data_IF_123170465059
#
_entry.id   IF_123170465059
#
_cell.length_a   1.000
_cell.length_b   1.000
_cell.length_c   1.000
_cell.angle_alpha   90.00
_cell.angle_beta   90.00
_cell.angle_gamma   90.00
#
_symmetry.space_group_name_H-M   'P 1'
#
loop_
_entity.id
_entity.type
_entity.pdbx_description
1 polymer ?
#
# COMPACT_ATOMS: atom_id res chain seq x y z
N UNK A 1 53.18 20.12 33.93
CA UNK A 1 52.00 20.45 33.52
C UNK A 1 52.32 19.21 32.36
N UNK A 2 51.78 17.73 32.44
CA UNK A 2 51.89 17.24 31.60
C UNK A 2 50.54 16.40 31.12
N UNK A 3 50.18 17.15 29.49
CA UNK A 3 49.09 16.58 28.79
C UNK A 3 49.14 14.92 28.16
N UNK A 4 48.01 14.42 28.62
CA UNK A 4 48.26 13.21 28.03
C UNK A 4 47.09 13.03 27.61
N UNK A 5 47.40 12.82 26.33
CA UNK A 5 46.13 12.79 25.42
C UNK A 5 45.59 11.11 25.34
N UNK A 6 44.53 10.77 25.91
CA UNK A 6 44.03 9.38 25.84
C UNK A 6 43.08 8.91 24.53
N UNK A 7 43.76 8.38 23.33
CA UNK A 7 42.72 7.97 22.49
C UNK A 7 42.23 6.58 22.86
N UNK A 8 40.86 6.93 22.60
CA UNK A 8 39.74 6.10 23.26
C UNK A 8 39.49 4.99 21.25
N UNK A 9 40.06 3.68 21.64
CA UNK A 9 40.04 2.68 20.37
C UNK A 9 38.35 2.33 20.86
N UNK A 10 37.30 2.71 19.73
CA UNK A 10 36.13 2.23 19.50
C UNK A 10 36.36 1.26 18.74
N UNK A 11 35.97 -0.49 19.22
CA UNK A 11 35.86 -1.22 18.02
C UNK A 11 34.56 -1.58 17.54
N UNK A 12 34.28 -1.46 16.35
CA UNK A 12 33.08 -1.57 15.44
C UNK A 12 32.92 -3.00 15.38
N UNK A 13 32.09 -3.72 16.19
CA UNK A 13 31.80 -5.33 16.12
C UNK A 13 30.90 -5.52 15.22
N UNK A 14 31.43 -5.27 13.46
CA UNK A 14 30.17 -5.98 12.81
C UNK A 14 29.94 -7.28 12.47
N UNK A 15 28.53 -7.09 13.26
CA UNK A 15 28.11 -8.72 13.27
C UNK A 15 27.44 -8.79 12.09
N UNK A 16 28.33 -9.54 11.35
CA UNK A 16 27.60 -9.85 10.13
C UNK A 16 26.44 -11.21 10.00
N UNK A 17 25.05 -10.32 10.53
CA UNK A 17 24.29 -11.55 10.55
C UNK A 17 23.80 -12.23 9.07
N UNK A 18 24.19 -13.09 8.22
CA UNK A 18 24.13 -14.18 7.24
C UNK A 18 22.72 -14.17 7.21
N UNK A 19 22.23 -13.97 6.16
CA UNK A 19 20.96 -14.31 5.76
C UNK A 19 20.63 -15.80 5.39
N UNK A 20 20.36 -16.77 6.21
CA UNK A 20 19.82 -17.79 6.45
C UNK A 20 18.67 -17.93 5.70
N UNK A 21 18.87 -18.17 4.44
CA UNK A 21 17.68 -18.63 3.76
C UNK A 21 16.74 -20.27 4.89
N UNK A 22 15.53 -19.46 5.65
CA UNK A 22 14.76 -19.94 6.52
C UNK A 22 14.37 -20.69 5.98
N UNK A 23 13.93 -22.28 6.15
CA UNK A 23 13.30 -23.61 5.11
C UNK A 23 12.09 -22.52 6.43
N UNK A 24 11.08 -21.92 5.62
CA UNK A 24 9.95 -21.80 6.68
C UNK A 24 9.07 -22.67 6.02
N UNK A 25 8.81 -23.05 7.27
CA UNK A 25 7.77 -24.05 7.83
C UNK A 25 6.29 -23.75 7.51
N UNK A 26 5.72 -24.21 6.19
CA UNK A 26 4.71 -23.75 5.58
C UNK A 26 3.55 -24.30 6.48
N UNK A 27 3.38 -25.14 7.11
CA UNK A 27 2.54 -25.82 8.06
C UNK A 27 2.03 -24.92 9.44
N UNK A 28 2.94 -23.64 9.45
CA UNK A 28 2.09 -22.39 10.63
C UNK A 28 1.09 -21.60 9.16
N UNK A 29 1.11 -21.95 8.26
CA UNK A 29 -0.35 -21.65 7.74
C UNK A 29 -1.74 -21.82 7.45
N UNK A 30 -1.52 -23.32 8.05
CA UNK A 30 -2.54 -23.98 7.94
C UNK A 30 -2.76 -25.14 7.01
N UNK A 31 -3.48 -26.29 7.27
CA UNK A 31 -3.42 -27.41 6.15
C UNK A 31 -3.87 -26.39 4.60
N UNK A 32 -3.53 -26.83 3.81
CA UNK A 32 -3.46 -26.41 2.12
C UNK A 32 -5.22 -27.18 1.50
N UNK A 33 -5.90 -27.90 2.44
CA UNK A 33 -7.30 -28.65 2.23
C UNK A 33 -7.94 -27.38 3.03
N UNK A 34 -7.60 -26.92 3.91
CA UNK A 34 -8.74 -26.15 4.86
C UNK A 34 -9.12 -25.13 3.92
N UNK A 35 -10.06 -24.83 4.23
CA UNK A 35 -11.14 -23.74 3.28
C UNK A 35 -11.64 -23.03 4.11
N UNK A 36 -11.61 -23.57 5.35
CA UNK A 36 -12.93 -22.09 6.59
C UNK A 36 -11.47 -21.25 6.80
N UNK A 37 -11.75 -19.66 7.20
CA UNK A 37 -11.05 -19.10 7.36
C UNK A 37 -11.46 -18.01 8.09
N UNK A 38 -10.41 -17.45 9.08
CA UNK A 38 -10.98 -16.52 10.29
C UNK A 38 -10.00 -15.32 10.12
N UNK A 39 -10.66 -13.97 10.73
CA UNK A 39 -10.24 -12.85 10.47
C UNK A 39 -9.44 -12.40 11.84
N UNK A 40 -8.73 -11.64 12.12
CA UNK A 40 -8.17 -10.84 13.19
C UNK A 40 -7.88 -9.68 12.95
N UNK A 41 -8.32 -8.63 13.42
CA UNK A 41 -8.02 -7.04 13.74
C UNK A 41 -7.47 -6.65 14.88
N UNK A 42 -6.41 -5.57 14.01
CA UNK A 42 -5.83 -5.07 15.23
C UNK A 42 -5.86 -3.25 14.89
N UNK A 43 -6.77 -3.05 15.30
CA UNK A 43 -7.43 -1.51 15.02
C UNK A 43 -5.93 -0.69 15.19
N UNK A 44 -5.40 -0.95 16.70
CA UNK A 44 -4.18 0.63 16.85
C UNK A 44 -2.67 0.19 15.76
N UNK A 45 -2.93 -0.97 15.75
CA UNK A 45 -1.33 -0.97 14.23
C UNK A 45 -1.88 -0.92 12.76
N UNK A 46 -3.07 -0.88 12.58
CA UNK A 46 -4.25 -0.31 11.30
C UNK A 46 -4.18 -1.52 10.40
N UNK A 47 -4.43 -2.83 10.71
CA UNK A 47 -4.00 -4.50 10.09
C UNK A 47 -4.99 -5.13 10.62
N UNK A 48 -5.65 -5.85 9.45
CA UNK A 48 -6.91 -7.40 8.85
C UNK A 48 -5.81 -8.01 8.79
N UNK A 49 -5.83 -9.02 9.07
CA UNK A 49 -5.30 -10.48 8.99
C UNK A 49 -6.37 -11.57 9.30
N UNK A 50 -6.04 -12.23 7.91
CA UNK A 50 -6.73 -13.63 7.11
C UNK A 50 -6.21 -14.25 7.25
N UNK A 51 -6.21 -15.78 8.10
CA UNK A 51 -6.04 -17.31 8.29
C UNK A 51 -6.81 -17.96 8.17
N UNK A 52 -6.16 -19.11 7.28
CA UNK A 52 -6.67 -20.60 7.50
C UNK A 52 -7.33 -20.59 8.64
N UNK A 53 -8.21 -21.40 9.74
CA UNK A 53 -8.73 -21.67 10.84
C UNK A 53 -7.80 -23.00 11.40
N UNK A 54 -7.33 -23.62 11.23
CA UNK A 54 -5.82 -23.92 11.78
C UNK A 54 -4.86 -23.76 11.56
N UNK A 55 -4.73 -22.43 11.01
CA UNK A 55 -3.25 -21.58 10.87
C UNK A 55 -2.93 -20.76 11.89
N UNK A 56 -1.34 -20.65 11.93
CA UNK A 56 -1.24 -19.99 13.33
C UNK A 56 -0.39 -18.60 12.72
N UNK A 57 -0.41 -18.52 11.36
CA UNK A 57 0.34 -17.36 10.70
C UNK A 57 -0.82 -16.98 9.51
N UNK A 58 -0.58 -15.63 9.33
CA UNK A 58 -2.05 -15.24 8.35
C UNK A 58 -1.57 -15.25 6.88
N UNK A 59 -2.39 -15.90 5.99
CA UNK A 59 -2.24 -15.99 4.78
C UNK A 59 -2.53 -14.96 3.80
N UNK A 60 -3.05 -13.66 4.55
CA UNK A 60 -3.43 -12.52 3.68
C UNK A 60 -3.10 -11.68 5.37
N UNK A 61 -3.14 -10.62 4.75
CA UNK A 61 -2.54 -9.15 5.45
C UNK A 61 -3.32 -7.71 4.76
N UNK A 62 -4.98 -7.54 4.82
CA UNK A 62 -5.06 -5.90 4.48
C UNK A 62 -4.44 -5.03 5.86
N UNK A 63 -3.34 -4.01 5.14
CA UNK A 63 -3.33 -2.89 5.74
C UNK A 63 -3.95 -1.42 6.03
N UNK A 64 -4.65 -0.85 6.90
CA UNK A 64 -5.65 -0.11 6.86
C UNK A 64 -4.96 1.21 7.99
N UNK A 65 -3.61 1.48 7.93
CA UNK A 65 -2.87 2.44 8.81
C UNK A 65 -3.47 4.08 8.61
N UNK A 66 -3.45 4.66 9.52
CA UNK A 66 -4.11 6.14 9.86
C UNK A 66 -3.28 7.05 8.52
N UNK A 67 -2.00 6.93 8.29
CA UNK A 67 -1.17 7.73 7.50
C UNK A 67 -0.22 7.22 6.49
N UNK A 68 -1.09 6.22 5.92
CA UNK A 68 -1.02 5.40 4.60
C UNK A 68 -2.01 5.26 3.70
N UNK A 69 -1.95 4.96 2.41
CA UNK A 69 -2.40 4.40 1.62
C UNK A 69 -3.05 2.98 2.14
N UNK A 70 -4.26 2.16 2.04
CA UNK A 70 -4.67 0.62 2.41
C UNK A 70 -4.12 0.14 1.34
N UNK A 71 -3.38 -1.05 1.37
CA UNK A 71 -2.76 -1.94 0.69
C UNK A 71 -2.73 -3.40 1.21
N UNK A 72 -2.58 -4.35 0.21
CA UNK A 72 -2.65 -6.10 0.92
C UNK A 72 -1.19 -6.28 0.70
N UNK A 73 -0.80 -6.62 1.94
CA UNK A 73 0.47 -7.50 1.56
C UNK A 73 0.89 -7.87 3.37
N UNK A 74 1.50 -9.11 3.41
CA UNK A 74 1.45 -10.64 2.22
C UNK A 74 0.43 -10.84 1.74
N UNK A 75 0.59 -11.30 0.72
CA UNK A 75 -0.28 -12.33 0.12
C UNK A 75 0.59 -13.70 0.41
N UNK A 76 0.46 -14.44 1.09
CA UNK A 76 1.03 -16.09 0.92
C UNK A 76 0.56 -16.60 -0.26
N UNK A 77 1.15 -17.28 -0.89
CA UNK A 77 0.93 -18.49 -1.78
C UNK A 77 0.11 -19.75 -0.93
N UNK A 78 -1.05 -20.14 -2.03
CA UNK A 78 -1.84 -21.05 -1.28
C UNK A 78 -1.17 -22.58 -0.73
N UNK A 79 0.23 -22.89 -0.65
CA UNK A 79 1.33 -24.18 -0.68
C UNK A 79 2.30 -23.40 0.90
N UNK A 80 1.98 -22.01 1.00
CA UNK A 80 2.58 -21.74 1.93
C UNK A 80 4.40 -21.25 1.82
N UNK A 81 4.95 -21.36 0.69
CA UNK A 81 6.24 -21.38 0.37
C UNK A 81 6.81 -19.74 0.22
N UNK A 82 5.74 -19.35 0.03
CA UNK A 82 6.28 -17.37 0.57
C UNK A 82 5.43 -16.49 -0.20
N UNK A 83 5.81 -14.94 0.15
CA UNK A 83 4.62 -13.88 -0.19
C UNK A 83 4.73 -14.00 -1.95
N UNK A 84 3.60 -13.84 -2.51
CA UNK A 84 3.14 -13.47 -3.76
C UNK A 84 3.46 -12.14 -4.30
N UNK A 85 3.41 -11.11 -3.13
CA UNK A 85 3.29 -9.34 -3.24
C UNK A 85 4.45 -9.62 -2.66
N UNK A 86 5.36 -7.98 -3.43
CA UNK A 86 6.47 -7.71 -2.75
C UNK A 86 6.18 -5.87 -2.19
N UNK A 87 6.95 -6.02 -0.37
CA UNK A 87 6.53 -4.58 -0.20
C UNK A 87 7.85 -3.35 -0.67
N UNK A 88 7.46 -2.48 -1.14
CA UNK A 88 8.47 -1.28 -1.45
C UNK A 88 9.62 -1.40 -1.71
N UNK A 89 9.91 -2.61 -2.96
CA UNK A 89 10.97 -2.83 -3.82
C UNK A 89 12.06 -1.80 -4.11
N UNK A 90 12.99 -1.88 -4.22
CA UNK A 90 14.52 -0.77 -4.18
C UNK A 90 14.03 0.36 -5.66
N UNK A 91 14.02 -0.04 -6.27
CA UNK A 91 13.61 0.79 -7.61
C UNK A 91 12.10 1.53 -7.50
N UNK A 92 11.33 1.01 -6.62
CA UNK A 92 10.00 1.14 -6.81
C UNK A 92 9.22 1.42 -5.69
N UNK A 93 9.27 2.05 -4.47
CA UNK A 93 9.78 2.52 -2.92
C UNK A 93 7.82 3.00 -3.12
N UNK A 94 7.16 3.48 -3.70
CA UNK A 94 5.51 3.47 -3.71
C UNK A 94 4.76 2.35 -3.73
N UNK A 95 5.76 1.07 -4.61
CA UNK A 95 4.66 -0.03 -4.58
C UNK A 95 4.53 -1.09 -3.22
N UNK A 96 3.14 -0.54 -2.80
CA UNK A 96 3.32 -1.45 -1.38
C UNK A 96 2.18 -2.52 -1.48
N UNK A 97 2.35 -3.91 -2.21
CA UNK A 97 1.76 -4.99 -2.65
C UNK A 97 0.52 -4.91 -3.26
N UNK A 98 -0.35 -5.23 -3.04
CA UNK A 98 -1.70 -5.00 -3.76
C UNK A 98 -2.64 -3.66 -3.38
N UNK A 99 -2.29 -2.65 -4.32
CA UNK A 99 -3.41 -1.56 -3.89
C UNK A 99 -3.43 -0.75 -5.09
N UNK A 100 -4.40 0.28 -4.82
CA UNK A 100 -5.48 1.29 -6.13
C UNK A 100 -4.61 2.46 -5.82
N UNK A 101 -4.71 3.41 -7.34
CA UNK A 101 -4.16 4.75 -6.88
C UNK A 101 -4.73 5.46 -8.19
N UNK A 102 -4.75 6.75 -8.03
CA UNK A 102 -5.00 7.69 -9.50
C UNK A 102 -3.80 8.26 -9.50
N UNK A 103 -3.61 8.64 -10.59
CA UNK A 103 -2.73 10.05 -11.11
C UNK A 103 -3.53 11.07 -11.50
N UNK A 104 -2.83 12.22 -11.58
CA UNK A 104 -3.26 13.71 -12.18
C UNK A 104 -4.48 13.79 -11.62
N UNK A 105 -5.32 13.92 -10.44
CA UNK A 105 -6.85 14.29 -9.96
C UNK A 105 -7.03 15.87 -9.81
N UNK A 106 -7.89 16.00 -10.43
CA UNK A 106 -8.15 17.56 -10.71
C UNK A 106 -6.87 18.11 -11.42
N UNK A 107 -5.80 18.41 -11.75
CA UNK A 107 -5.33 18.45 -12.59
C UNK A 107 -5.70 18.93 -14.32
N UNK A 108 -5.30 20.41 -14.84
CA UNK A 108 -5.86 20.71 -15.89
C UNK A 108 -4.62 20.57 -17.19
N UNK A 109 -4.17 19.39 -17.28
CA UNK A 109 -2.60 19.65 -17.93
C UNK A 109 -3.01 19.57 -18.93
N UNK A 110 -2.64 20.33 -20.09
CA UNK A 110 -2.87 20.41 -21.76
C UNK A 110 -1.27 20.86 -21.69
N UNK A 111 -0.98 19.31 -22.82
CA UNK A 111 0.76 19.51 -23.54
C UNK A 111 1.04 20.94 -23.82
N UNK A 112 -0.14 21.69 -24.58
CA UNK A 112 0.34 22.76 -25.20
C UNK A 112 0.39 23.99 -23.94
N UNK A 113 -0.12 24.16 -23.10
CA UNK A 113 -0.17 24.98 -21.77
C UNK A 113 1.67 24.93 -21.03
N UNK A 114 2.44 23.80 -21.15
CA UNK A 114 3.39 24.16 -20.71
C UNK A 114 4.58 24.06 -22.05
N UNK A 115 5.58 24.56 -21.70
CA UNK A 115 6.65 24.37 -22.59
C UNK A 115 7.74 23.14 -22.04
N UNK A 116 7.53 22.35 -22.98
CA UNK A 116 8.56 21.11 -23.53
C UNK A 116 9.17 21.04 -22.30
N UNK A 117 10.49 21.99 -21.78
CA UNK A 117 11.02 22.06 -21.21
C UNK A 117 11.27 22.00 -19.44
N UNK A 118 10.28 22.73 -19.30
CA UNK A 118 9.66 22.52 -18.07
C UNK A 118 8.88 21.49 -17.66
N UNK A 119 8.28 20.51 -18.74
CA UNK A 119 7.36 19.47 -18.48
C UNK A 119 8.90 18.50 -18.62
N UNK A 120 10.32 18.35 -18.74
CA UNK A 120 11.43 17.84 -19.03
C UNK A 120 12.06 17.98 -17.24
N UNK A 121 11.80 19.24 -16.81
CA UNK A 121 12.31 19.63 -15.77
C UNK A 121 11.46 19.07 -14.45
N UNK A 122 10.42 18.77 -15.02
CA UNK A 122 9.50 18.49 -13.86
C UNK A 122 10.01 17.09 -12.86
N UNK A 123 9.59 15.91 -14.54
CA UNK A 123 9.93 14.74 -14.37
C UNK A 123 11.16 14.29 -13.93
N UNK A 124 12.45 14.94 -14.11
CA UNK A 124 14.04 14.42 -13.97
C UNK A 124 14.58 15.87 -13.23
N UNK A 125 14.00 16.94 -12.61
CA UNK A 125 14.52 17.45 -11.85
C UNK A 125 13.89 18.53 -10.95
N UNK A 126 14.25 17.95 -9.54
CA UNK A 126 13.34 17.84 -7.85
C UNK A 126 13.55 19.44 -7.59
N UNK A 127 14.18 20.32 -8.01
CA UNK A 127 14.71 21.63 -7.75
C UNK A 127 13.87 22.66 -9.00
N UNK A 128 12.96 21.89 -9.47
CA UNK A 128 12.42 23.01 -10.55
C UNK A 128 10.26 22.59 -10.24
N UNK A 129 9.87 21.38 -8.77
CA UNK A 129 8.43 21.84 -9.37
C UNK A 129 7.66 23.54 -8.88
N UNK A 130 7.94 23.66 -10.24
CA UNK A 130 6.66 24.96 -10.41
C UNK A 130 5.45 24.84 -9.74
N UNK A 131 4.97 25.29 -8.93
CA UNK A 131 3.50 25.23 -8.23
C UNK A 131 2.51 25.38 -9.01
N UNK A 132 2.49 26.28 -10.15
CA UNK A 132 1.59 26.20 -11.72
C UNK A 132 1.76 24.70 -12.17
N UNK A 133 2.74 24.42 -12.65
CA UNK A 133 2.95 22.80 -12.82
C UNK A 133 2.58 22.33 -12.31
N UNK A 134 2.57 22.27 -10.56
CA UNK A 134 1.69 21.01 -9.86
C UNK A 134 0.20 21.10 -10.20
N UNK A 135 0.15 22.44 -10.13
CA UNK A 135 -1.94 22.72 -10.13
C UNK A 135 -1.75 22.08 -11.57
N UNK A 136 -1.01 22.17 -12.74
CA UNK A 136 -1.78 21.36 -13.77
C UNK A 136 -1.47 19.91 -14.15
N UNK A 137 -0.46 19.34 -13.42
CA UNK A 137 -0.47 18.23 -13.18
C UNK A 137 -1.30 17.15 -12.51
N UNK A 138 -1.88 18.13 -11.67
CA UNK A 138 -2.95 17.16 -10.64
C UNK A 138 -2.11 16.60 -8.75
N UNK A 139 -2.91 15.41 -8.16
CA UNK A 139 -2.47 15.62 -7.36
C UNK A 139 -2.79 13.37 -8.15
N UNK A 140 -1.44 13.29 -7.37
CA UNK A 140 -0.75 12.28 -7.28
C UNK A 140 -0.95 11.21 -6.37
N UNK A 141 -1.88 10.47 -6.52
CA UNK A 141 -2.62 9.52 -5.21
C UNK A 141 -2.47 8.35 -5.60
N UNK A 142 -1.28 8.09 -6.75
CA UNK A 142 -0.73 6.12 -6.76
C UNK A 142 0.87 6.04 -6.25
N UNK A 143 1.73 7.56 -6.93
CA UNK A 143 3.02 7.47 -5.92
C UNK A 143 3.03 8.49 -4.77
N UNK A 144 2.38 8.91 -4.39
CA UNK A 144 1.99 9.42 -2.73
C UNK A 144 0.97 8.65 -1.79
N UNK A 145 1.53 8.02 -1.24
CA UNK A 145 0.89 6.82 -0.08
C UNK A 145 0.56 7.27 1.00
N UNK A 146 1.38 8.35 1.41
CA UNK A 146 1.16 8.92 3.08
C UNK A 146 0.21 9.65 3.90
N UNK A 147 0.03 10.08 4.94
CA UNK A 147 -1.03 10.53 5.23
C UNK A 147 -1.54 11.70 4.81
N UNK A 148 -0.61 12.60 4.74
CA UNK A 148 -1.00 13.93 3.67
C UNK A 148 -1.72 13.79 2.26
N UNK A 149 -2.22 12.37 1.92
CA UNK A 149 -3.02 11.82 0.86
C UNK A 149 -3.81 11.27 1.15
N UNK A 150 -3.60 10.29 2.25
CA UNK A 150 -4.81 9.72 2.42
C UNK A 150 -5.05 9.60 4.14
N UNK A 151 -6.12 9.81 4.23
CA UNK A 151 -7.03 9.58 6.15
C UNK A 151 -7.58 8.88 6.51
N UNK A 152 -7.27 7.42 7.17
CA UNK A 152 -7.94 6.59 7.00
C UNK A 152 -9.29 7.13 8.00
N UNK A 153 -10.53 6.68 7.32
CA UNK A 153 -11.80 6.82 8.52
C UNK A 153 -12.16 5.48 9.03
N UNK A 154 -12.03 4.26 8.84
CA UNK A 154 -12.73 3.43 9.18
C UNK A 154 -12.01 1.87 8.67
N UNK A 155 -11.75 0.98 9.56
CA UNK A 155 -11.29 -0.45 8.92
C UNK A 155 -13.04 -1.43 9.94
N UNK A 156 -13.25 -2.12 9.11
CA UNK A 156 -14.03 -2.95 9.52
C UNK A 156 -13.92 -4.69 9.09
N UNK A 157 -14.11 -5.47 10.02
CA UNK A 157 -14.37 -6.86 9.57
C UNK A 157 -16.18 -6.70 9.20
N UNK A 158 -16.57 -7.89 8.43
CA UNK A 158 -17.43 -7.94 8.11
C UNK A 158 -18.41 -8.83 8.50
N UNK A 159 -17.63 -10.36 7.54
CA UNK A 159 -17.84 -11.57 8.20
C UNK A 159 -16.49 -12.08 8.63
N UNK A 160 -16.33 -12.35 9.94
CA UNK A 160 -15.13 -12.53 10.65
C UNK A 160 -14.34 -14.26 10.72
N UNK A 161 -15.52 -15.15 10.26
CA UNK A 161 -15.25 -16.65 9.67
C UNK A 161 -15.66 -17.43 8.66
N UNK A 162 -15.80 -18.24 8.42
CA UNK A 162 -16.37 -19.26 7.79
C UNK A 162 -15.47 -19.53 6.11
N UNK A 163 -16.37 -20.32 5.57
CA UNK A 163 -15.90 -20.50 3.93
C UNK A 163 -15.55 -19.16 3.23
N UNK A 164 -16.11 -18.09 3.60
CA UNK A 164 -16.07 -16.41 3.28
C UNK A 164 -16.04 -15.49 4.35
N UNK A 165 -15.32 -14.84 3.72
CA UNK A 165 -14.49 -13.74 5.03
C UNK A 165 -14.66 -12.45 3.97
N UNK A 166 -15.07 -11.30 4.86
CA UNK A 166 -14.93 -9.57 4.25
C UNK A 166 -15.03 -8.70 5.56
N UNK A 167 -14.25 -8.04 4.91
CA UNK A 167 -13.88 -6.47 5.48
C UNK A 167 -14.07 -5.16 4.44
N UNK A 168 -13.56 -4.11 5.18
CA UNK A 168 -14.10 -2.76 4.66
C UNK A 168 -12.71 -1.94 4.84
N UNK A 169 -12.63 -1.30 4.43
CA UNK A 169 -11.74 -0.15 4.59
C UNK A 169 -12.31 1.42 4.11
N UNK A 170 -12.67 2.60 4.52
CA UNK A 170 -12.76 3.77 4.30
C UNK A 170 -12.01 4.88 4.70
N UNK A 171 -11.28 5.95 3.46
CA UNK A 171 -10.49 6.45 3.31
C UNK A 171 -10.64 7.77 2.71
N UNK A 172 -10.37 9.08 3.45
CA UNK A 172 -10.33 10.19 2.43
C UNK A 172 -9.35 10.29 1.94
N UNK A 173 -9.56 10.67 0.99
CA UNK A 173 -8.60 11.32 -0.31
C UNK A 173 -8.45 12.66 0.16
N UNK A 174 -7.10 13.15 0.16
CA UNK A 174 -6.98 14.86 0.51
C UNK A 174 -6.85 15.99 -0.43
N UNK A 175 -6.98 16.93 -0.72
CA UNK A 175 -6.09 17.92 -1.17
C UNK A 175 -5.11 18.25 -0.55
N UNK A 176 -4.59 19.65 -0.90
CA UNK A 176 -2.79 20.03 -0.68
C UNK A 176 -2.89 21.03 0.60
N UNK A 177 -4.29 21.13 1.31
CA UNK A 177 -4.75 22.55 2.14
C UNK A 177 -5.48 20.93 3.56
N UNK A 178 -5.81 19.87 2.95
CA UNK A 178 -5.76 18.75 3.69
C UNK A 178 -7.45 18.32 3.52
N UNK A 179 -8.23 19.08 2.50
CA UNK A 179 -9.31 18.63 3.09
C UNK A 179 -10.17 17.52 1.63
N UNK A 180 -11.09 16.92 2.36
CA UNK A 180 -11.41 16.10 1.68
C UNK A 180 -11.93 15.90 0.52
N UNK A 181 -11.60 15.30 -0.96
CA UNK A 181 -11.94 15.35 -2.27
C UNK A 181 -12.44 14.52 -2.19
N UNK A 182 -12.47 12.78 -2.22
CA UNK A 182 -13.21 11.99 -2.86
C UNK A 182 -13.46 11.27 -0.99
N UNK A 183 -14.10 10.41 -1.04
CA UNK A 183 -14.19 9.56 0.09
C UNK A 183 -13.93 7.74 -0.80
N UNK A 184 -12.70 7.29 -0.14
CA UNK A 184 -12.85 5.93 -1.16
C UNK A 184 -13.55 4.84 -0.36
N UNK A 185 -14.00 3.96 -0.80
CA UNK A 185 -14.87 2.43 0.43
C UNK A 185 -14.09 1.14 -0.63
N UNK A 186 -13.25 0.42 -0.07
CA UNK A 186 -12.97 -0.68 -0.86
C UNK A 186 -13.71 -1.98 0.08
N UNK A 187 -14.57 -2.74 -0.03
CA UNK A 187 -14.89 -4.04 0.51
C UNK A 187 -14.49 -5.35 -0.07
N UNK A 188 -13.58 -5.42 0.53
CA UNK A 188 -13.06 -6.79 0.06
C UNK A 188 -13.86 -8.33 1.00
N UNK A 189 -13.30 -9.08 0.21
CA UNK A 189 -14.12 -10.78 0.68
C UNK A 189 -13.11 -11.61 0.22
N UNK A 190 -12.84 -12.69 0.58
CA UNK A 190 -12.04 -14.00 0.20
C UNK A 190 -12.38 -15.15 0.40
N UNK A 191 -12.04 -15.83 -0.08
CA UNK A 191 -12.55 -17.52 0.16
C UNK A 191 -11.18 -18.51 -0.57
N UNK A 192 -11.64 -19.91 -0.13
CA UNK A 192 -10.80 -20.73 -1.12
C UNK A 192 -11.56 -21.69 -1.77
N UNK A 193 -11.41 -22.29 -3.15
CA UNK A 193 -12.22 -22.51 -3.48
C UNK A 193 -10.73 -23.48 -4.25
N UNK A 194 -10.93 -25.04 -4.26
CA UNK A 194 -10.20 -25.98 -5.16
C UNK A 194 -8.52 -25.70 -4.81
N UNK A 195 -8.31 -24.95 -3.84
CA UNK A 195 -7.02 -24.52 -3.39
C UNK A 195 -6.48 -23.43 -4.07
N UNK A 196 -7.13 -22.47 -4.62
CA UNK A 196 -6.92 -21.27 -4.55
C UNK A 196 -7.62 -20.41 -4.01
N UNK A 197 -7.05 -19.06 -4.31
CA UNK A 197 -7.38 -17.75 -3.49
C UNK A 197 -8.14 -17.18 -4.44
N UNK A 198 -9.67 -16.83 -3.92
CA UNK A 198 -10.43 -15.75 -4.65
C UNK A 198 -10.64 -14.83 -3.38
N UNK A 199 -10.12 -13.32 -4.49
CA UNK A 199 -9.74 -12.04 -3.31
C UNK A 199 -10.93 -11.43 -4.88
N UNK A 200 -12.12 -11.25 -3.89
CA UNK A 200 -13.09 -10.04 -4.59
C UNK A 200 -12.78 -8.94 -4.04
N UNK A 201 -13.18 -7.64 -4.70
CA UNK A 201 -13.24 -6.04 -4.57
C UNK A 201 -14.12 -5.20 -4.73
N UNK A 202 -15.28 -4.78 -4.03
CA UNK A 202 -15.98 -3.89 -4.44
C UNK A 202 -15.51 -2.20 -4.16
N UNK A 203 -15.13 -1.77 -4.73
CA UNK A 203 -14.50 -0.31 -5.05
C UNK A 203 -15.06 0.24 -5.14
N UNK A 204 -15.82 1.37 -4.64
CA UNK A 204 -16.42 2.88 -4.24
C UNK A 204 -15.84 3.89 -4.09
N UNK A 205 -15.91 5.30 -5.10
CA UNK A 205 -15.37 6.22 -4.95
C UNK A 205 -16.49 7.50 -4.71
N UNK A 206 -16.81 7.79 -3.70
CA UNK A 206 -17.78 9.24 -3.15
C UNK A 206 -16.91 10.37 -3.34
N UNK A 207 -17.43 12.03 -4.79
CA UNK A 207 -16.78 12.49 -4.70
C UNK A 207 -17.13 13.39 -4.05
N UNK A 208 -16.55 14.54 -3.35
CA UNK A 208 -17.03 15.47 -2.29
C UNK A 208 -17.19 17.13 -2.71
N UNK A 209 -16.01 16.53 -4.03
CA UNK A 209 -16.12 18.19 -5.10
C UNK A 209 -16.45 17.31 -6.27
N UNK A 210 -16.14 18.34 -7.47
CA UNK A 210 -16.55 17.84 -8.67
C UNK A 210 -14.52 17.30 -9.07
N UNK A 211 -14.54 15.65 -9.32
CA UNK A 211 -13.54 15.12 -9.90
C UNK A 211 -13.51 14.84 -11.28
N UNK A 212 -12.04 15.53 -11.55
CA UNK A 212 -11.45 14.82 -12.99
C UNK A 212 -10.25 14.10 -12.69
N UNK A 213 -10.57 13.20 -13.77
CA UNK A 213 -8.71 12.07 -13.63
C UNK A 213 -8.55 12.76 -15.27
N UNK A 214 -7.59 13.16 -15.44
CA UNK A 214 -6.70 13.28 -16.45
C UNK A 214 -6.55 11.88 -17.22
N UNK A 215 -6.78 12.19 -18.80
CA UNK A 215 -6.44 11.55 -19.68
C UNK A 215 -5.24 11.58 -20.32
N UNK A 216 -4.08 10.65 -20.10
CA UNK A 216 -3.24 10.53 -20.85
C UNK A 216 -2.82 9.00 -20.93
N UNK A 217 -1.50 8.81 -21.51
CA UNK A 217 -1.00 7.00 -22.02
C UNK A 217 -0.62 6.55 -20.35
N UNK A 218 -0.78 6.90 -19.63
CA UNK A 218 -0.37 6.97 -17.94
C UNK A 218 -0.62 7.25 -16.82
N UNK A 219 -2.47 7.29 -17.45
CA UNK A 219 -3.51 7.93 -16.63
C UNK A 219 -4.25 7.16 -16.17
N UNK A 220 -5.33 7.45 -15.19
CA UNK A 220 -6.13 7.01 -14.78
C UNK A 220 -6.18 6.16 -13.08
N UNK A 221 -7.51 5.28 -13.22
CA UNK A 221 -7.29 4.61 -11.77
C UNK A 221 -6.40 3.00 -12.14
N UNK A 222 -5.36 3.46 -11.24
CA UNK A 222 -4.16 1.79 -11.12
C UNK A 222 -4.55 0.66 -10.47
N UNK A 223 -4.89 -0.76 -10.69
CA UNK A 223 -4.46 -1.78 -9.71
C UNK A 223 -2.70 -1.94 -9.45
N UNK A 224 -2.42 -2.19 -8.98
CA UNK A 224 -0.70 -2.69 -8.85
C UNK A 224 -0.32 -3.65 -7.79
N UNK A 225 -0.21 -4.79 -8.29
CA UNK A 225 0.66 -5.51 -7.63
C UNK A 225 2.20 -5.86 -8.17
N UNK A 226 3.30 -5.16 -7.41
CA UNK A 226 4.56 -5.43 -7.68
C UNK A 226 5.14 -6.94 -7.25
#
# INVERSE_FOLDING_TARGET
MNDVIKYIFFSLVIICAGFRCTNQDTKQYGSINETSLRIKQNKELGIIEIYRADGKLPIVTANAKKDHRPYIHPIIAPDGKGPVTEYSPGHHKHQTGLFWGFTRVNGNFDIHSVGKDSLYKWFYRDKYKDEKVSELMGRDFYHKYGGDYWQLQSASVIDSAGERVSWQTVYNMLDKDGKTIMVETQKWSMRIVDGEYDLDLEWQGDAQIDITINEFEYGGMFLRMP
#
